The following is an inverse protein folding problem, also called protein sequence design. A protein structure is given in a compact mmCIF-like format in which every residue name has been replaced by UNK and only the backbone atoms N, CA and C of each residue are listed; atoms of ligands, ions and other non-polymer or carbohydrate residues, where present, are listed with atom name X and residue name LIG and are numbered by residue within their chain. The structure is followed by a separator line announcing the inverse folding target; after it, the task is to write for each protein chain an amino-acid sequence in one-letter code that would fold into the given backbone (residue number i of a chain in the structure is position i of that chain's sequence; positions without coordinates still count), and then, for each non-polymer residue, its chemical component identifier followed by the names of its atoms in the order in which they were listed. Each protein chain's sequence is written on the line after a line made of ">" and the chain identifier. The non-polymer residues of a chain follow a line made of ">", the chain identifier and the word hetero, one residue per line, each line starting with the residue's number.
data_IF_279110994920
#
_entry.id   IF_279110994920
#
_cell.length_a   1.000
_cell.length_b   1.000
_cell.length_c   1.000
_cell.angle_alpha   90.00
_cell.angle_beta   90.00
_cell.angle_gamma   90.00
#
_symmetry.space_group_name_H-M   'P 1'
#
loop_
_entity.id
_entity.type
_entity.pdbx_description
1 polymer ?
#
# COMPACT_ATOMS: atom_id res chain seq x y z
N UNK A 1 -15.96 29.53 8.73
CA UNK A 1 -16.75 30.99 8.28
C UNK A 1 -16.61 31.01 6.92
N UNK A 2 -15.18 31.08 6.30
CA UNK A 2 -14.76 31.38 4.98
C UNK A 2 -16.07 30.56 3.78
N UNK A 3 -16.73 28.90 4.07
CA UNK A 3 -17.27 28.62 3.37
C UNK A 3 -18.37 29.42 3.17
N UNK A 4 -18.95 29.61 4.14
CA UNK A 4 -20.49 30.30 4.37
C UNK A 4 -20.39 31.62 3.84
N UNK A 5 -19.14 32.72 3.35
CA UNK A 5 -18.64 34.00 2.95
C UNK A 5 -18.74 34.01 1.56
N UNK A 6 -17.99 32.95 1.03
CA UNK A 6 -17.14 33.03 0.09
C UNK A 6 -17.97 31.50 -1.03
N UNK A 7 -19.10 30.28 -0.66
CA UNK A 7 -18.92 29.46 -1.46
C UNK A 7 -21.00 29.30 -1.75
N UNK A 8 -21.22 29.79 -2.74
CA UNK A 8 -22.46 29.39 -2.85
C UNK A 8 -23.37 28.21 -2.49
N UNK A 9 -24.09 28.35 -1.45
CA UNK A 9 -24.78 27.24 -0.91
C UNK A 9 -24.54 26.56 0.24
N UNK A 10 -23.49 27.38 1.35
CA UNK A 10 -22.80 27.09 2.16
C UNK A 10 -23.29 27.65 3.18
N UNK A 11 -24.19 28.94 2.96
CA UNK A 11 -25.12 30.11 3.97
C UNK A 11 -25.18 29.54 4.86
N UNK A 12 -26.63 28.31 5.03
CA UNK A 12 -26.65 27.71 6.00
C UNK A 12 -26.05 26.43 7.11
N UNK A 13 -24.66 26.24 5.97
CA UNK A 13 -24.15 25.11 7.26
C UNK A 13 -23.52 25.15 8.20
N UNK A 14 -23.67 24.02 8.66
CA UNK A 14 -23.58 24.06 10.25
C UNK A 14 -21.91 23.21 10.63
N UNK A 15 -20.79 23.51 11.36
CA UNK A 15 -20.12 22.40 11.54
C UNK A 15 -21.12 21.22 12.72
N UNK A 16 -21.41 20.36 12.10
CA UNK A 16 -21.64 18.57 12.51
C UNK A 16 -20.53 18.06 13.98
N UNK A 17 -19.51 18.04 13.22
CA UNK A 17 -18.37 17.35 14.34
C UNK A 17 -17.01 17.48 13.05
N UNK A 18 -16.54 17.42 14.29
CA UNK A 18 -14.75 17.61 14.27
C UNK A 18 -13.89 16.03 13.90
N UNK A 19 -13.31 15.39 13.74
CA UNK A 19 -12.71 14.10 13.74
C UNK A 19 -11.73 14.43 15.07
N UNK A 20 -12.10 13.16 15.82
CA UNK A 20 -11.21 12.89 17.26
C UNK A 20 -10.08 13.11 17.04
N UNK A 21 -9.42 12.84 15.89
CA UNK A 21 -7.89 12.49 15.73
C UNK A 21 -7.42 13.26 14.03
N UNK A 22 -6.00 13.68 14.14
CA UNK A 22 -5.43 14.00 12.47
C UNK A 22 -5.52 12.67 11.83
N UNK A 23 -5.93 12.80 10.84
CA UNK A 23 -5.64 11.85 9.64
C UNK A 23 -4.01 11.46 9.12
N UNK A 24 -3.18 10.57 10.20
CA UNK A 24 -2.16 10.44 9.64
C UNK A 24 -1.67 9.24 8.74
N UNK A 25 -1.45 10.05 7.19
CA UNK A 25 -1.21 9.36 6.29
C UNK A 25 0.17 8.19 5.82
N UNK A 26 0.82 8.91 6.38
CA UNK A 26 2.60 7.85 6.22
C UNK A 26 2.98 8.83 8.41
N UNK A 27 3.60 7.38 8.28
CA UNK A 27 4.72 7.81 9.68
C UNK A 27 5.80 6.85 9.62
N UNK A 28 5.89 5.75 10.09
CA UNK A 28 6.75 4.97 10.18
C UNK A 28 6.72 3.66 9.65
N UNK A 29 8.16 3.28 8.73
CA UNK A 29 7.87 1.90 7.74
C UNK A 29 8.83 1.33 8.24
N UNK A 30 8.66 -0.34 8.16
CA UNK A 30 10.09 -1.17 8.42
C UNK A 30 10.79 -1.12 7.64
N UNK A 31 11.82 -1.38 7.63
CA UNK A 31 13.22 -1.64 7.14
C UNK A 31 13.03 -3.41 6.64
N UNK A 32 12.15 -3.56 5.56
CA UNK A 32 11.98 -4.95 5.05
C UNK A 32 13.26 -5.71 3.91
N UNK A 33 13.05 -7.14 3.76
CA UNK A 33 13.21 -7.92 2.84
C UNK A 33 13.55 -7.11 1.10
N UNK A 34 12.85 -6.85 1.28
CA UNK A 34 12.57 -6.08 -0.30
C UNK A 34 11.65 -4.90 0.10
N UNK A 35 12.47 -3.27 -0.96
CA UNK A 35 11.58 -1.92 -0.32
C UNK A 35 11.44 -1.90 -1.79
N UNK A 36 9.85 -1.47 -1.77
CA UNK A 36 9.04 -0.89 -3.11
C UNK A 36 9.56 0.59 -2.99
N UNK A 37 10.10 0.52 -4.36
CA UNK A 37 10.77 2.15 -4.82
C UNK A 37 9.61 2.75 -5.78
N UNK A 38 10.38 4.08 -6.22
CA UNK A 38 9.28 5.05 -7.01
C UNK A 38 9.86 4.42 -8.80
N UNK A 39 10.94 3.44 -8.49
CA UNK A 39 11.15 3.17 -10.09
C UNK A 39 10.68 2.21 -10.25
N UNK A 40 9.81 1.18 -9.38
CA UNK A 40 8.98 0.02 -9.74
C UNK A 40 7.70 0.53 -10.00
N UNK A 41 6.97 1.70 -8.95
CA UNK A 41 5.53 2.54 -9.41
C UNK A 41 5.78 2.50 -10.93
N UNK A 42 7.05 3.60 -11.22
CA UNK A 42 6.55 4.20 -12.42
C UNK A 42 7.03 3.93 -13.74
N UNK A 43 7.83 2.36 -13.90
CA UNK A 43 8.10 1.50 -14.40
C UNK A 43 7.02 0.16 -14.51
N UNK A 44 5.82 0.78 -13.74
CA UNK A 44 4.77 -0.32 -13.66
C UNK A 44 5.45 -1.96 -13.49
N UNK A 45 6.47 -1.88 -12.83
CA UNK A 45 7.34 -3.55 -12.50
C UNK A 45 6.24 -4.66 -12.36
N UNK A 46 6.80 -5.96 -12.60
CA UNK A 46 6.26 -7.07 -12.19
C UNK A 46 7.42 -7.81 -11.69
N UNK A 47 6.97 -8.32 -10.73
CA UNK A 47 7.50 -9.39 -9.49
C UNK A 47 7.42 -10.82 -9.70
N UNK A 48 8.33 -12.01 -9.71
CA UNK A 48 8.06 -12.96 -9.21
C UNK A 48 6.99 -13.27 -8.02
N UNK A 49 7.59 -12.63 -6.93
CA UNK A 49 7.12 -13.23 -5.94
C UNK A 49 5.94 -11.77 -5.01
N UNK A 50 5.32 -11.37 -5.97
CA UNK A 50 4.22 -9.97 -5.92
C UNK A 50 3.41 -11.22 -5.25
N UNK A 51 2.42 -9.91 -4.34
CA UNK A 51 1.14 -10.43 -3.26
C UNK A 51 0.36 -9.49 -3.51
N UNK A 52 -0.10 -8.35 -4.21
CA UNK A 52 -0.69 -7.75 -4.42
C UNK A 52 -0.60 -6.71 -5.89
N UNK A 53 -1.23 -5.81 -6.42
CA UNK A 53 -1.37 -4.91 -7.55
C UNK A 53 -1.74 -3.63 -6.93
N UNK A 54 -1.11 -2.81 -7.30
CA UNK A 54 -1.65 -1.11 -7.18
C UNK A 54 -1.57 -0.39 -8.59
N UNK A 55 -2.50 0.29 -8.84
CA UNK A 55 -2.57 1.09 -10.01
C UNK A 55 -3.09 2.58 -9.58
N UNK A 56 -2.54 3.03 -8.09
CA UNK A 56 -2.80 4.18 -8.34
C UNK A 56 -1.64 5.13 -8.18
N UNK A 57 -1.78 6.56 -8.62
CA UNK A 57 -0.78 7.46 -9.18
C UNK A 57 0.20 7.68 -7.79
N UNK A 58 0.93 7.97 -8.35
CA UNK A 58 2.21 8.67 -6.69
C UNK A 58 1.76 10.30 -6.46
N UNK A 59 0.83 10.29 -5.26
CA UNK A 59 0.10 11.24 -4.77
C UNK A 59 1.07 11.76 -3.59
N UNK A 60 2.01 12.96 -3.77
CA UNK A 60 2.57 13.49 -2.68
C UNK A 60 1.99 15.16 -2.71
N UNK A 61 1.46 15.24 -1.39
CA UNK A 61 1.09 16.50 -0.58
C UNK A 61 2.07 17.27 0.21
N UNK A 62 2.49 18.30 -0.89
CA UNK A 62 3.70 18.99 -0.35
C UNK A 62 3.30 19.70 0.52
N UNK A 63 3.67 19.90 2.31
CA UNK A 63 3.32 20.44 3.57
C UNK A 63 3.91 21.96 3.12
N UNK A 64 4.80 22.50 1.98
CA UNK A 64 5.18 23.83 2.13
C UNK A 64 4.50 24.53 0.92
N UNK A 65 4.18 23.49 -0.11
CA UNK A 65 4.02 24.26 -1.43
C UNK A 65 2.08 24.41 -1.59
N UNK A 66 1.32 25.25 -2.56
CA UNK A 66 0.16 24.60 -2.80
C UNK A 66 0.04 23.70 -3.59
N UNK A 67 0.94 23.40 -4.46
CA UNK A 67 0.70 22.44 -5.95
C UNK A 67 0.73 20.55 -5.12
N UNK A 68 -0.22 20.16 -6.11
CA UNK A 68 -0.16 19.26 -5.88
C UNK A 68 0.72 18.51 -6.61
N UNK A 69 2.40 18.08 -6.55
CA UNK A 69 3.21 17.30 -7.04
C UNK A 69 2.53 16.14 -7.49
N UNK A 70 1.88 16.38 -8.67
CA UNK A 70 1.53 14.50 -9.14
C UNK A 70 2.50 14.21 -9.99
N UNK A 71 3.32 13.09 -10.01
CA UNK A 71 4.71 13.15 -11.02
C UNK A 71 3.35 12.08 -11.99
N UNK A 72 2.63 13.15 -12.56
CA UNK A 72 2.17 12.66 -13.97
C UNK A 72 2.70 11.82 -15.02
N UNK A 73 4.24 12.09 -15.07
CA UNK A 73 5.22 11.37 -16.20
C UNK A 73 4.74 9.69 -16.44
N UNK A 74 4.21 9.61 -17.11
CA UNK A 74 3.57 8.72 -17.87
C UNK A 74 2.59 7.85 -17.17
N UNK A 75 1.39 7.49 -17.91
CA UNK A 75 0.10 6.84 -17.65
C UNK A 75 0.50 5.30 -16.29
N UNK A 76 0.81 5.54 -15.43
CA UNK A 76 1.00 4.58 -14.55
C UNK A 76 -0.15 3.39 -14.70
N UNK A 77 0.23 2.37 -15.44
CA UNK A 77 -0.29 0.98 -14.94
C UNK A 77 -0.79 0.52 -13.85
N UNK A 78 -0.65 -0.58 -13.74
CA UNK A 78 -0.65 -1.12 -12.23
C UNK A 78 0.58 -2.03 -11.91
N UNK A 79 0.96 -1.52 -10.89
CA UNK A 79 3.05 -2.65 -10.78
C UNK A 79 2.52 -3.20 -9.31
N UNK A 80 2.74 -4.26 -9.70
CA UNK A 80 3.59 -5.79 -8.50
C UNK A 80 4.27 -5.14 -7.08
N UNK A 81 3.44 -5.80 -5.74
CA UNK A 81 3.86 -5.22 -4.70
C UNK A 81 4.75 -6.77 -3.96
N UNK A 82 6.04 -6.87 -3.96
CA UNK A 82 6.53 -7.74 -3.78
C UNK A 82 6.47 -8.34 -2.28
N UNK A 83 6.18 -9.55 -1.79
CA UNK A 83 6.24 -10.43 -0.61
C UNK A 83 7.22 -9.56 0.68
N UNK A 84 8.20 -9.96 -0.11
CA UNK A 84 9.45 -9.14 0.82
C UNK A 84 9.60 -7.38 1.33
N UNK A 85 8.24 -6.76 0.70
CA UNK A 85 8.15 -5.30 1.77
C UNK A 85 7.02 -5.16 2.87
N UNK A 86 6.63 -6.73 3.31
CA UNK A 86 6.00 -6.88 4.39
C UNK A 86 7.39 -7.94 5.01
N UNK A 87 7.57 -8.22 4.95
CA UNK A 87 8.96 -8.80 5.91
C UNK A 87 9.69 -8.12 6.15
N UNK A 88 10.00 -8.01 7.60
CA UNK A 88 11.20 -6.73 8.08
C UNK A 88 12.27 -7.97 8.42
N UNK A 89 13.58 -7.18 7.80
CA UNK A 89 14.68 -7.89 8.17
C UNK A 89 15.47 -8.61 9.16
N UNK A 90 14.94 -8.19 10.38
CA UNK A 90 15.47 -8.13 11.43
C UNK A 90 14.89 -9.14 12.46
N UNK A 91 13.53 -9.44 11.99
CA UNK A 91 12.51 -10.25 12.84
C UNK A 91 11.75 -11.07 11.88
N UNK A 92 11.56 -12.63 12.39
CA UNK A 92 11.27 -13.88 12.09
C UNK A 92 9.95 -13.73 11.47
N UNK A 93 8.75 -14.00 13.02
CA UNK A 93 7.87 -13.65 13.27
C UNK A 93 6.66 -12.56 13.12
N UNK A 94 6.95 -11.66 12.10
CA UNK A 94 6.21 -10.61 11.85
C UNK A 94 6.02 -10.18 10.19
N UNK A 95 4.91 -9.95 10.33
CA UNK A 95 4.47 -9.57 8.97
C UNK A 95 3.95 -7.83 9.28
N UNK A 96 4.14 -7.22 8.25
CA UNK A 96 3.50 -5.78 8.21
C UNK A 96 2.90 -5.47 6.89
N UNK A 97 1.88 -4.82 6.86
CA UNK A 97 1.07 -4.64 6.03
C UNK A 97 0.75 -2.88 6.24
N UNK A 98 -0.06 -2.31 5.03
CA UNK A 98 -0.83 -1.03 5.15
C UNK A 98 0.26 0.06 4.81
N UNK A 99 0.34 1.11 5.36
CA UNK A 99 0.83 2.81 5.54
C UNK A 99 2.49 2.26 6.52
N UNK A 100 2.40 0.35 6.52
CA UNK A 100 3.74 0.29 7.19
C UNK A 100 4.67 -0.29 6.25
N UNK A 101 4.45 -1.09 5.41
CA UNK A 101 5.11 -1.45 4.62
C UNK A 101 6.58 -1.15 4.02
N UNK A 102 7.67 -2.00 3.99
CA UNK A 102 8.60 -1.15 3.43
C UNK A 102 8.52 -0.51 2.00
N UNK A 103 8.96 0.70 2.04
CA UNK A 103 8.50 1.63 0.67
C UNK A 103 9.46 2.73 0.63
N UNK A 104 10.01 3.29 -0.56
CA UNK A 104 10.33 5.24 -0.37
C UNK A 104 9.16 6.12 -0.23
N UNK A 105 9.16 7.13 0.26
CA UNK A 105 8.26 7.80 0.42
C UNK A 105 7.27 8.00 -0.98
N UNK A 106 7.79 8.40 -1.87
CA UNK A 106 7.17 8.11 -3.09
C UNK A 106 6.45 6.98 -3.29
N UNK A 107 6.78 6.00 -3.86
CA UNK A 107 6.29 4.36 -3.31
C UNK A 107 5.04 4.40 -2.62
N UNK A 108 5.58 4.58 -1.51
CA UNK A 108 4.34 4.72 -0.27
C UNK A 108 3.24 5.85 -1.13
N UNK A 109 3.41 6.73 -1.36
CA UNK A 109 2.30 7.85 -1.83
C UNK A 109 1.32 7.48 -3.02
N UNK A 110 1.57 6.35 -3.47
CA UNK A 110 0.84 5.40 -4.50
C UNK A 110 0.48 4.45 -3.47
N UNK A 111 1.02 3.46 -2.96
CA UNK A 111 0.60 1.95 -2.22
C UNK A 111 -0.11 2.32 -0.97
N UNK A 112 -0.62 3.72 -0.57
CA UNK A 112 -0.94 3.89 0.88
C UNK A 112 -2.46 3.72 0.85
N UNK A 113 -3.18 3.44 -0.07
CA UNK A 113 -4.58 3.53 -0.05
C UNK A 113 -5.07 2.64 0.42
N UNK A 114 -6.45 2.54 0.52
CA UNK A 114 -7.46 1.48 1.46
C UNK A 114 -7.22 0.03 0.52
N UNK A 115 -7.71 -0.06 -0.84
CA UNK A 115 -7.58 -0.82 -1.66
C UNK A 115 -6.60 -1.88 -1.70
N UNK A 116 -5.54 -1.02 -2.24
CA UNK A 116 -4.12 -1.78 -1.68
C UNK A 116 -3.51 -2.24 -0.34
N UNK A 117 -4.01 -1.56 0.89
CA UNK A 117 -3.95 -1.89 2.22
C UNK A 117 -4.84 -3.33 2.62
N UNK A 118 -6.17 -3.08 2.04
CA UNK A 118 -6.89 -4.16 2.12
C UNK A 118 -6.04 -5.65 1.50
N UNK A 119 -5.67 -5.74 0.26
CA UNK A 119 -4.94 -6.76 -0.43
C UNK A 119 -3.99 -6.93 0.14
N UNK A 120 -3.04 -6.32 0.91
CA UNK A 120 -1.77 -6.39 1.66
C UNK A 120 -2.27 -7.24 2.93
N UNK A 121 -3.49 -6.80 3.40
CA UNK A 121 -3.73 -7.56 4.60
C UNK A 121 -4.27 -9.08 4.10
N UNK A 122 -5.06 -9.23 3.04
CA UNK A 122 -5.28 -10.80 2.97
C UNK A 122 -3.93 -11.40 2.30
N UNK A 123 -3.18 -10.83 2.08
CA UNK A 123 -1.94 -11.54 1.53
C UNK A 123 -1.49 -11.85 3.11
N UNK A 124 -1.10 -10.98 4.17
CA UNK A 124 -0.29 -11.32 4.94
C UNK A 124 -1.11 -12.20 6.13
N UNK A 125 -2.58 -12.30 6.06
CA UNK A 125 -3.15 -13.44 7.13
C UNK A 125 -2.76 -14.79 6.18
N UNK A 126 -2.92 -15.11 5.28
CA UNK A 126 -2.72 -16.39 4.29
C UNK A 126 -1.18 -16.45 4.70
N UNK A 127 -0.56 -15.85 4.37
CA UNK A 127 0.78 -15.78 4.69
C UNK A 127 1.34 -16.67 6.06
N UNK A 128 0.81 -15.27 7.27
CA UNK A 128 1.05 -16.04 8.28
C UNK A 128 0.20 -17.35 8.61
N UNK A 129 -1.11 -17.85 8.00
CA UNK A 129 -1.85 -18.90 8.61
C UNK A 129 -0.83 -20.03 7.72
N UNK A 130 -0.02 -19.70 6.62
CA UNK A 130 0.60 -21.07 6.36
C UNK A 130 1.87 -21.35 6.62
N UNK A 131 2.69 -19.87 7.31
CA UNK A 131 3.42 -19.89 7.82
C UNK A 131 3.28 -20.88 9.39
N UNK A 132 2.04 -20.81 10.12
CA UNK A 132 1.86 -21.83 10.92
C UNK A 132 1.65 -23.20 10.76
N UNK A 133 1.00 -23.03 9.45
CA UNK A 133 0.41 -24.73 9.20
C UNK A 133 1.85 -25.56 8.48
N UNK A 134 2.81 -24.84 7.87
CA UNK A 134 4.13 -25.79 7.71
C UNK A 134 5.31 -25.46 8.28
N UNK A 135 5.09 -24.78 9.67
CA UNK A 135 6.02 -24.95 10.89
C UNK A 135 7.15 -24.25 10.19
N UNK A 136 6.98 -23.10 9.56
CA UNK A 136 8.06 -21.74 9.22
C UNK A 136 8.27 -20.79 9.56
N UNK A 137 9.44 -20.14 9.17
CA UNK A 137 8.75 -18.11 9.83
C UNK A 137 8.60 -18.00 8.60
N UNK A 138 7.54 -16.29 8.65
CA UNK A 138 7.37 -16.00 7.98
C UNK A 138 8.36 -15.66 6.66
N UNK A 139 9.20 -15.50 7.00
CA UNK A 139 10.06 -15.11 5.57
C UNK A 139 10.37 -16.48 4.36
N UNK A 140 10.19 -17.66 5.22
CA UNK A 140 10.87 -19.07 4.67
C UNK A 140 9.81 -19.51 3.73
N UNK A 141 8.68 -18.89 3.73
CA UNK A 141 7.25 -19.92 3.30
C UNK A 141 7.30 -19.57 1.89
N UNK A 142 6.75 -20.48 0.91
CA UNK A 142 7.09 -20.50 -0.08
C UNK A 142 5.66 -19.47 -0.53
N UNK A 143 6.52 -18.01 -1.40
CA UNK A 143 5.63 -17.25 -2.29
C UNK A 143 4.73 -17.81 -3.10
N UNK A 144 5.04 -18.66 -4.14
CA UNK A 144 4.05 -19.56 -5.40
C UNK A 144 2.70 -20.11 -4.50
N UNK A 145 3.19 -20.86 -3.49
CA UNK A 145 1.78 -21.11 -2.82
C UNK A 145 1.12 -20.19 -2.31
N UNK A 146 1.54 -19.12 -1.35
CA UNK A 146 0.75 -17.92 -0.81
C UNK A 146 -0.15 -17.07 -1.88
N UNK A 147 0.46 -17.10 -3.63
CA UNK A 147 0.04 -16.87 -5.12
C UNK A 147 -1.14 -17.84 -5.00
N UNK A 148 -1.22 -18.55 -5.32
CA UNK A 148 -1.97 -19.69 -5.62
C UNK A 148 -3.36 -19.85 -4.61
N UNK A 149 -2.70 -19.76 -3.19
CA UNK A 149 -3.75 -19.13 -1.96
C UNK A 149 -4.60 -18.01 -2.19
N UNK A 150 -4.06 -16.94 -2.60
CA UNK A 150 -4.74 -16.20 -2.98
C UNK A 150 -5.67 -15.55 -4.35
N UNK A 151 -5.09 -16.17 -5.38
CA UNK A 151 -5.45 -16.61 -6.16
C UNK A 151 -7.10 -17.27 -6.09
N UNK A 152 -7.14 -18.65 -5.52
CA UNK A 152 -7.93 -19.87 -4.91
C UNK A 152 -9.16 -18.68 -4.10
N UNK A 153 -8.62 -17.96 -3.64
CA UNK A 153 -9.68 -16.77 -2.63
C UNK A 153 -10.18 -15.40 -3.33
N UNK A 154 -9.95 -15.57 -4.67
CA UNK A 154 -10.30 -14.26 -5.58
C UNK A 154 -9.66 -13.11 -5.45
N UNK A 155 -8.18 -12.70 -5.01
CA UNK A 155 -7.71 -11.96 -5.01
C UNK A 155 -6.57 -11.88 -6.24
N UNK A 156 -6.21 -10.83 -6.71
CA UNK A 156 -5.03 -10.82 -7.74
C UNK A 156 -3.71 -10.60 -7.17
N UNK A 157 -2.92 -11.31 -6.79
CA UNK A 157 -1.65 -11.17 -6.08
C UNK A 157 -0.70 -11.02 -7.28
N UNK A 158 -0.49 -10.65 -8.82
CA UNK A 158 0.00 -9.58 -9.63
C UNK A 158 0.13 -9.49 -10.83
N UNK A 159 0.11 -8.89 -11.74
CA UNK A 159 -0.16 -7.87 -13.39
C UNK A 159 0.14 -9.33 -13.98
N UNK A 160 0.28 -10.26 -13.88
CA UNK A 160 0.56 -11.74 -14.47
C UNK A 160 -0.96 -12.76 -14.19
N UNK A 161 -1.76 -12.36 -13.35
CA UNK A 161 -3.51 -12.57 -13.08
C UNK A 161 -3.81 -11.49 -13.57
N UNK A 162 -4.15 -10.79 -14.18
CA UNK A 162 -4.76 -9.62 -15.17
C UNK A 162 -5.25 -10.26 -16.28
#
# INVERSE_FOLDING_TARGET
>A
NFLKKYIPGFENARLRCVAAMTGVRESRRIVGVQTLTSDMVINSSEHKDSVAICAFPIDIHDPVGSELNWIRKKKICCYDIPYGTMVPQKLTNLLVTGRCISATHEALASARISATAMALGQAAGLAASLSVQEKKACQDISVEKLQNLLEKHGAVPGKKWL
#
